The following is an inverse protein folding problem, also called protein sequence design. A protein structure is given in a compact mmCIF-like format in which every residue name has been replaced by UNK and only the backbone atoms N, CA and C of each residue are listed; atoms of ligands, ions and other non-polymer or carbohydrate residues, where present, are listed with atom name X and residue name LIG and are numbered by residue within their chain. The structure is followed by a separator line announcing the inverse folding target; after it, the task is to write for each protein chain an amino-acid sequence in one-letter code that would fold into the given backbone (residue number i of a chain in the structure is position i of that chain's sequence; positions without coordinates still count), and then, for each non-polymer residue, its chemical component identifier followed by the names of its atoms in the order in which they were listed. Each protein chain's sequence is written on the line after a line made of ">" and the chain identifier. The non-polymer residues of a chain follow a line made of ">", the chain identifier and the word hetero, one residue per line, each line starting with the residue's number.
data_IF_370776623870
#
_entry.id   IF_370776623870
#
_cell.length_a   1.000
_cell.length_b   1.000
_cell.length_c   1.000
_cell.angle_alpha   90.00
_cell.angle_beta   90.00
_cell.angle_gamma   90.00
#
_symmetry.space_group_name_H-M   'P 1'
#
loop_
_entity.id
_entity.type
_entity.pdbx_description
1 polymer ?
#
# COMPACT_ATOMS: atom_id res chain seq x y z
N UNK A 1 6.85 -14.26 -5.36
CA UNK A 1 6.43 -14.07 -6.30
C UNK A 1 4.75 -13.87 -5.93
N UNK A 2 3.50 -13.25 -6.36
CA UNK A 2 2.43 -13.53 -5.65
C UNK A 2 1.75 -14.62 -6.59
N UNK A 3 2.18 -15.44 -7.68
CA UNK A 3 1.83 -16.73 -8.00
C UNK A 3 0.31 -15.86 -9.00
N UNK A 4 -0.13 -15.24 -9.12
CA UNK A 4 -1.52 -14.60 -10.04
C UNK A 4 -0.79 -13.51 -11.48
N UNK A 5 -1.29 -13.58 -12.35
CA UNK A 5 -1.53 -12.68 -13.42
C UNK A 5 -2.85 -12.49 -13.91
N UNK A 6 -2.41 -11.39 -15.10
CA UNK A 6 -3.61 -10.67 -15.60
C UNK A 6 -4.48 -11.76 -16.05
N UNK A 7 -5.72 -11.35 -15.92
CA UNK A 7 -7.42 -12.55 -15.89
C UNK A 7 -7.73 -13.55 -15.30
N UNK A 8 -6.95 -13.65 -14.49
CA UNK A 8 -6.97 -14.54 -13.06
C UNK A 8 -8.01 -13.85 -12.45
N UNK A 9 -9.16 -15.06 -11.97
CA UNK A 9 -10.44 -14.79 -11.33
C UNK A 9 -10.09 -15.06 -9.77
N UNK A 10 -10.20 -14.53 -8.90
CA UNK A 10 -10.00 -14.36 -7.08
C UNK A 10 -10.97 -14.23 -6.41
N UNK A 11 -11.43 -14.83 -5.49
CA UNK A 11 -12.51 -14.44 -4.56
C UNK A 11 -11.65 -14.38 -3.50
N UNK A 12 -11.90 -12.40 -3.20
CA UNK A 12 -11.31 -11.84 -1.96
C UNK A 12 -12.52 -12.14 -0.72
N UNK A 13 -12.17 -12.76 0.44
CA UNK A 13 -12.73 -12.59 1.20
C UNK A 13 -12.55 -11.50 2.33
N UNK A 14 -14.19 -11.41 2.66
CA UNK A 14 -13.62 -9.94 3.31
C UNK A 14 -13.31 -10.91 5.22
N UNK A 15 -13.20 -10.10 6.31
CA UNK A 15 -12.40 -11.12 7.44
C UNK A 15 -13.14 -10.40 9.05
N UNK A 16 -13.78 -9.49 8.05
CA UNK A 16 -14.74 -8.70 9.54
C UNK A 16 -16.28 -9.27 8.95
N UNK A 17 -17.12 -8.78 8.37
CA UNK A 17 -18.87 -9.23 7.76
C UNK A 17 -18.90 -8.82 6.91
N UNK A 18 -18.35 -8.77 5.28
CA UNK A 18 -18.31 -7.76 4.71
C UNK A 18 -18.43 -9.11 3.39
N UNK A 19 -19.43 -9.31 2.75
CA UNK A 19 -19.34 -10.50 1.34
C UNK A 19 -18.41 -10.35 0.81
N UNK A 20 -18.08 -11.67 0.53
CA UNK A 20 -17.12 -12.10 -0.23
C UNK A 20 -17.49 -11.37 -1.98
N UNK A 21 -16.22 -10.93 -2.72
CA UNK A 21 -16.02 -10.31 -3.95
C UNK A 21 -15.64 -10.88 -4.85
N UNK A 22 -16.16 -11.46 -5.99
CA UNK A 22 -15.28 -12.10 -7.42
C UNK A 22 -14.49 -11.00 -8.10
N UNK A 23 -13.20 -11.16 -8.02
CA UNK A 23 -12.60 -10.14 -8.85
C UNK A 23 -11.81 -10.59 -10.07
N UNK A 24 -11.12 -9.99 -10.66
CA UNK A 24 -10.59 -10.54 -11.83
C UNK A 24 -8.96 -9.27 -11.91
N UNK A 25 -7.96 -10.25 -11.72
CA UNK A 25 -6.80 -9.18 -12.38
C UNK A 25 -6.63 -8.56 -13.81
N UNK A 26 -6.08 -6.99 -13.38
CA UNK A 26 -6.43 -6.36 -14.56
C UNK A 26 -5.11 -6.47 -15.14
N UNK A 27 -4.17 -6.54 -14.16
CA UNK A 27 -2.57 -6.01 -14.58
C UNK A 27 -2.05 -6.31 -13.32
N UNK A 28 -0.99 -6.18 -12.80
CA UNK A 28 -0.10 -6.39 -11.83
C UNK A 28 0.97 -5.15 -11.70
N UNK A 29 0.77 -4.47 -10.68
CA UNK A 29 1.77 -3.27 -10.55
C UNK A 29 2.91 -3.43 -10.09
N UNK A 30 4.03 -2.86 -10.71
CA UNK A 30 5.51 -3.07 -10.34
C UNK A 30 6.27 -1.51 -9.93
N UNK A 31 6.66 -1.98 -8.66
CA UNK A 31 7.35 -0.26 -8.31
C UNK A 31 8.08 0.17 -8.77
N UNK A 32 8.38 1.43 -9.46
CA UNK A 32 9.91 2.06 -9.85
C UNK A 32 10.70 1.46 -8.77
N UNK A 33 10.65 1.88 -7.75
CA UNK A 33 11.82 1.98 -6.40
C UNK A 33 11.01 1.49 -5.20
N UNK A 34 11.75 0.18 -4.85
CA UNK A 34 10.99 -0.58 -3.67
C UNK A 34 11.09 0.41 -2.63
N UNK A 35 12.65 1.33 -2.28
CA UNK A 35 13.11 1.50 -1.18
C UNK A 35 12.24 3.35 -1.01
N UNK A 36 11.16 3.79 -1.79
CA UNK A 36 10.94 4.50 -1.81
C UNK A 36 10.27 4.77 -0.66
N UNK A 37 10.24 6.15 0.46
CA UNK A 37 9.51 6.54 1.25
C UNK A 37 8.08 5.95 1.40
N UNK A 38 7.22 6.37 0.21
CA UNK A 38 5.71 5.75 0.04
C UNK A 38 5.42 4.82 0.66
N UNK A 39 6.54 3.65 0.74
CA UNK A 39 6.18 2.30 1.07
C UNK A 39 5.65 2.10 2.67
N UNK A 40 5.95 3.30 3.41
CA UNK A 40 6.14 3.44 4.98
C UNK A 40 4.58 3.73 5.26
N UNK A 41 3.70 4.06 4.19
CA UNK A 41 2.31 4.12 4.24
C UNK A 41 1.51 3.14 4.26
N UNK A 42 2.22 1.46 3.45
CA UNK A 42 1.84 0.64 3.24
C UNK A 42 2.30 -0.81 4.22
N UNK A 43 0.87 -1.25 4.93
CA UNK A 43 1.63 -2.04 6.02
C UNK A 43 2.41 -2.89 5.66
N UNK A 44 2.49 -3.32 4.72
CA UNK A 44 3.42 -4.45 3.98
C UNK A 44 5.10 -4.26 3.46
N UNK A 45 5.08 -2.62 3.44
CA UNK A 45 6.21 -2.01 3.28
C UNK A 45 6.62 -2.57 2.12
N UNK A 46 5.88 -2.05 1.06
CA UNK A 46 5.92 -2.80 -0.66
C UNK A 46 5.64 -4.07 -0.90
N UNK A 47 5.42 -4.73 0.20
CA UNK A 47 6.14 -6.12 -0.30
C UNK A 47 4.57 -7.05 -1.00
N UNK A 48 4.66 -7.62 -2.06
CA UNK A 48 3.66 -8.05 -2.40
C UNK A 48 3.17 -9.84 -1.97
N UNK A 49 3.76 -10.41 -0.91
CA UNK A 49 3.19 -11.24 -0.31
C UNK A 49 3.88 -10.94 0.84
N UNK A 50 2.82 -11.09 2.13
CA UNK A 50 3.65 -11.55 3.39
C UNK A 50 2.38 -12.81 4.14
N UNK A 51 3.34 -13.50 4.74
CA UNK A 51 2.79 -15.06 5.23
C UNK A 51 2.69 -14.80 6.69
N UNK A 52 1.16 -14.99 7.32
CA UNK A 52 0.98 -14.86 8.60
C UNK A 52 0.97 -13.52 9.42
N UNK A 53 -0.10 -13.29 10.50
CA UNK A 53 -0.35 -12.45 10.99
C UNK A 53 -1.09 -11.11 10.40
N UNK A 54 -1.37 -11.08 9.12
CA UNK A 54 -2.11 -9.77 8.26
C UNK A 54 -3.47 -10.26 8.21
N UNK A 55 -4.16 -8.95 8.02
CA UNK A 55 -5.85 -8.91 7.78
C UNK A 55 -5.95 -8.62 6.59
N UNK A 56 -4.84 -8.23 5.95
CA UNK A 56 -4.60 -7.45 4.41
C UNK A 56 -4.32 -8.14 3.27
N UNK A 57 -5.23 -8.93 2.04
CA UNK A 57 -4.88 -9.45 0.87
C UNK A 57 -4.15 -8.16 0.32
N UNK A 58 -3.06 -8.11 -0.15
CA UNK A 58 -1.70 -7.14 -0.50
C UNK A 58 -2.57 -5.71 -1.44
N UNK A 59 -1.40 -4.89 -1.39
CA UNK A 59 -2.09 -3.78 -2.02
C UNK A 59 -2.98 -3.74 -3.58
N UNK A 60 -4.08 -3.98 -3.71
CA UNK A 60 -5.04 -4.23 -4.43
C UNK A 60 -5.15 -3.00 -4.91
N UNK A 61 -5.14 -2.10 -6.53
CA UNK A 61 -5.67 -1.02 -7.13
C UNK A 61 -7.02 -0.80 -7.53
N UNK A 62 -7.77 -0.53 -7.12
CA UNK A 62 -9.38 -0.63 -7.86
C UNK A 62 -9.48 1.10 -7.95
N UNK A 63 -10.37 1.17 -9.19
CA UNK A 63 -10.77 2.67 -9.55
C UNK A 63 -11.41 3.09 -8.67
N UNK A 64 -11.74 4.54 -8.80
CA UNK A 64 -12.35 5.46 -7.66
C UNK A 64 -13.77 5.02 -7.43
N UNK A 65 -14.31 3.93 -8.59
CA UNK A 65 -15.72 4.01 -8.38
C UNK A 65 -16.07 2.84 -7.84
N UNK A 66 -15.36 2.09 -7.45
CA UNK A 66 -15.29 0.43 -6.64
C UNK A 66 -15.75 0.75 -5.41
N UNK A 67 -14.68 2.06 -5.10
CA UNK A 67 -14.92 2.63 -3.54
C UNK A 67 -16.59 3.11 -3.30
N UNK A 68 -16.95 4.23 -4.54
CA UNK A 68 -18.14 5.10 -4.28
C UNK A 68 -19.12 4.26 -4.56
N UNK A 69 -19.12 3.14 -5.10
CA UNK A 69 -20.29 1.82 -5.55
C UNK A 69 -20.66 1.31 -4.31
N UNK A 70 -20.17 1.22 -2.73
CA UNK A 70 -20.72 0.71 -1.76
C UNK A 70 -20.60 -1.03 -1.62
N UNK A 71 -19.88 -1.54 -2.64
CA UNK A 71 -19.31 -2.90 -2.73
C UNK A 71 -18.53 -3.57 -2.27
N UNK A 72 -17.51 -2.12 -1.82
CA UNK A 72 -15.91 -2.24 -0.88
C UNK A 72 -16.14 -1.20 0.09
N UNK A 73 -15.92 -1.39 1.16
CA UNK A 73 -14.86 -0.63 2.27
C UNK A 73 -13.95 0.14 1.86
N UNK A 74 -13.84 1.50 2.39
CA UNK A 74 -12.63 1.99 2.45
C UNK A 74 -11.82 2.04 3.53
N UNK A 75 -10.33 1.73 2.57
CA UNK A 75 -9.14 1.32 3.79
C UNK A 75 -8.84 2.63 4.52
N UNK A 76 -7.82 2.90 5.57
CA UNK A 76 -6.82 3.76 6.25
C UNK A 76 -6.65 5.02 5.07
N UNK A 77 -6.42 5.98 5.63
CA UNK A 77 -5.26 7.22 4.81
C UNK A 77 -4.47 7.26 5.92
N UNK A 78 -3.14 7.70 5.19
CA UNK A 78 -1.69 8.12 6.04
C UNK A 78 -1.01 8.88 5.36
N UNK A 79 -0.46 9.70 6.30
CA UNK A 79 0.40 11.01 5.36
C UNK A 79 2.00 10.75 5.67
N UNK A 80 2.61 11.14 4.85
CA UNK A 80 4.35 10.82 5.23
C UNK A 80 4.91 12.22 5.07
N UNK A 81 5.90 12.60 5.76
CA UNK A 81 6.52 13.94 6.01
C UNK A 81 7.79 13.16 6.01
N UNK A 82 8.47 14.12 5.23
CA UNK A 82 9.59 14.22 4.66
C UNK A 82 10.60 15.50 4.67
N UNK A 83 11.50 16.08 5.59
CA UNK A 83 12.26 16.67 5.78
C UNK A 83 13.03 16.62 4.45
N UNK A 84 13.41 17.89 4.35
CA UNK A 84 14.78 18.30 2.76
C UNK A 84 15.98 18.55 3.70
N UNK A 85 16.99 17.39 3.74
CA UNK A 85 18.45 17.79 4.00
C UNK A 85 18.97 17.99 3.44
N UNK A 86 18.97 18.65 2.38
CA UNK A 86 20.07 19.03 1.16
C UNK A 86 20.93 20.52 1.80
N UNK A 87 20.29 21.35 2.68
CA UNK A 87 20.87 22.07 3.13
C UNK A 87 21.44 21.81 4.56
N UNK A 88 21.22 20.82 5.13
CA UNK A 88 22.33 20.58 6.18
C UNK A 88 23.15 20.73 6.18
N UNK A 89 24.47 21.28 6.91
CA UNK A 89 25.72 21.51 7.08
C UNK A 89 25.99 21.50 8.86
N UNK A 90 27.43 20.94 9.45
CA UNK A 90 28.07 21.03 10.53
C UNK A 90 27.88 21.69 11.50
N UNK A 91 27.86 22.94 10.36
CA UNK A 91 27.89 24.12 11.52
C UNK A 91 26.47 24.27 11.65
N UNK A 92 24.94 24.63 10.95
CA UNK A 92 23.95 24.63 11.39
C UNK A 92 23.54 23.49 12.25
N UNK A 93 23.79 22.13 12.36
CA UNK A 93 23.41 20.94 13.45
C UNK A 93 24.04 21.35 14.47
N UNK A 94 25.46 22.12 14.95
CA UNK A 94 25.78 22.57 16.00
C UNK A 94 25.08 23.71 16.73
N UNK A 95 24.39 24.61 15.81
CA UNK A 95 23.48 25.41 16.40
C UNK A 95 22.07 25.24 17.29
N UNK A 96 21.65 23.61 16.55
CA UNK A 96 20.76 23.30 17.35
C UNK A 96 20.75 21.99 18.79
N UNK A 97 22.07 22.16 19.28
CA UNK A 97 22.45 21.48 19.93
C UNK A 97 22.79 22.77 21.30
N UNK A 98 22.64 23.95 20.97
CA UNK A 98 22.59 25.17 22.56
C UNK A 98 21.03 25.17 22.92
#
# INVERSE_FOLDING_TARGET
>A
RVGVGTGDRLTLTDRLDGPAVPVVVIGLYRPVDTGSPYWRLDDLAGRGVEQGGFTTYGPLLAPPGVLSGGRVSAGSSGWLVRADYASLTTGRTRALGE
#
